data_IF_099905052048
#
_entry.id   IF_099905052048
#
_cell.length_a   1.000
_cell.length_b   1.000
_cell.length_c   1.000
_cell.angle_alpha   90.00
_cell.angle_beta   90.00
_cell.angle_gamma   90.00
#
_symmetry.space_group_name_H-M   'P 1'
#
loop_
_entity.id
_entity.type
_entity.pdbx_description
1 polymer ?
#
# COMPACT_ATOMS: atom_id res chain seq x y z
N UNK A 1 1.65 -15.39 -14.08
CA UNK A 1 2.06 -16.14 -12.00
C UNK A 1 2.11 -14.78 -11.34
N UNK A 2 1.60 -14.47 -10.58
CA UNK A 2 1.83 -13.51 -9.60
C UNK A 2 2.54 -13.94 -8.28
N UNK A 3 4.07 -13.02 -7.79
CA UNK A 3 4.32 -13.50 -7.29
C UNK A 3 4.21 -12.33 -5.72
N UNK A 4 4.14 -13.10 -4.82
CA UNK A 4 3.86 -12.04 -3.62
C UNK A 4 5.60 -11.98 -2.39
N UNK A 5 6.23 -10.91 -2.24
CA UNK A 5 7.25 -10.63 -1.89
C UNK A 5 7.33 -10.95 -0.21
N UNK A 6 5.86 -11.20 0.21
CA UNK A 6 5.93 -11.34 1.66
C UNK A 6 6.04 -10.14 2.69
N UNK A 7 6.28 -10.31 4.22
CA UNK A 7 5.91 -9.13 4.97
C UNK A 7 7.01 -8.46 5.61
N UNK A 8 7.93 -7.94 4.59
CA UNK A 8 9.42 -7.56 5.09
C UNK A 8 10.23 -5.76 4.20
N UNK A 9 9.50 -5.33 4.98
CA UNK A 9 10.03 -4.13 4.72
C UNK A 9 10.70 -3.30 3.28
N UNK A 10 11.42 -2.06 3.21
CA UNK A 10 12.00 -1.35 1.85
C UNK A 10 12.35 -1.91 0.81
N UNK A 11 13.65 -2.87 1.40
CA UNK A 11 14.69 -3.68 0.73
C UNK A 11 14.01 -4.12 -0.25
N UNK A 12 12.53 -4.70 -0.14
CA UNK A 12 12.11 -5.23 -1.72
C UNK A 12 11.66 -4.48 -2.52
N UNK A 13 11.92 -3.19 -2.62
CA UNK A 13 11.86 -2.76 -3.57
C UNK A 13 12.98 -1.88 -4.48
N UNK A 14 14.60 -2.15 -3.90
CA UNK A 14 15.53 -2.48 -4.25
C UNK A 14 15.47 -3.70 -5.28
N UNK A 15 15.23 -4.95 -4.89
CA UNK A 15 14.47 -6.04 -5.22
C UNK A 15 13.57 -6.37 -6.37
N UNK A 16 12.95 -4.84 -6.98
CA UNK A 16 12.08 -4.79 -7.80
C UNK A 16 10.69 -5.14 -7.51
N UNK A 17 10.46 -5.03 -6.29
CA UNK A 17 9.19 -5.78 -5.60
C UNK A 17 7.85 -4.48 -5.37
N UNK A 18 7.53 -3.66 -6.08
CA UNK A 18 7.10 -2.56 -5.92
C UNK A 18 5.14 -2.98 -5.52
N UNK A 19 4.93 -2.08 -4.28
CA UNK A 19 4.04 -2.01 -3.88
C UNK A 19 2.60 -2.10 -4.28
N UNK A 20 1.31 -2.66 -4.47
CA UNK A 20 0.10 -2.80 -4.96
C UNK A 20 -0.90 -2.45 -4.05
N UNK A 21 -1.53 -1.39 -4.13
CA UNK A 21 -2.90 -1.54 -3.60
C UNK A 21 -3.63 -2.27 -3.46
N UNK A 22 -3.92 -3.20 -2.27
CA UNK A 22 -4.43 -4.72 -1.62
C UNK A 22 -5.70 -3.97 -0.61
N UNK A 23 -6.88 -4.59 -1.23
CA UNK A 23 -8.08 -4.46 -0.49
C UNK A 23 -8.24 -5.26 0.55
N UNK A 24 -8.73 -5.68 1.87
CA UNK A 24 -9.65 -6.52 2.49
C UNK A 24 -10.78 -5.98 2.61
N UNK A 25 -11.48 -7.03 3.05
CA UNK A 25 -12.88 -6.98 3.85
C UNK A 25 -12.84 -7.93 5.41
N UNK A 26 -13.35 -7.01 6.31
CA UNK A 26 -13.59 -7.09 8.06
C UNK A 26 -14.62 -6.99 8.14
N UNK A 27 -15.42 -7.84 8.74
CA UNK A 27 -16.27 -7.59 9.22
C UNK A 27 -16.77 -7.29 11.06
N UNK A 28 -16.82 -5.87 11.32
CA UNK A 28 -16.37 -5.79 12.76
C UNK A 28 -18.11 -5.66 13.53
N UNK A 29 -18.19 -6.29 14.04
CA UNK A 29 -19.79 -6.46 14.90
C UNK A 29 -20.19 -5.03 15.40
N UNK A 30 -19.23 -4.69 16.67
CA UNK A 30 -19.48 -3.39 17.33
C UNK A 30 -19.00 -2.17 16.36
N UNK A 31 -20.07 -1.40 16.61
CA UNK A 31 -20.53 -0.33 15.56
C UNK A 31 -19.44 0.98 15.94
N UNK A 32 -19.00 1.02 17.42
CA UNK A 32 -18.22 2.43 17.91
C UNK A 32 -17.01 2.05 17.41
N UNK A 33 -16.39 0.90 17.68
CA UNK A 33 -15.22 0.02 16.94
C UNK A 33 -15.11 0.16 15.76
N UNK A 34 -16.44 -0.07 14.54
CA UNK A 34 -15.85 0.16 13.36
C UNK A 34 -15.90 1.68 12.97
N UNK A 35 -16.54 2.41 13.91
CA UNK A 35 -16.30 3.73 13.37
C UNK A 35 -15.44 4.49 13.72
N UNK A 36 -14.57 3.92 14.51
CA UNK A 36 -13.26 4.46 14.92
C UNK A 36 -12.06 4.17 13.72
N UNK A 37 -12.54 2.20 13.44
CA UNK A 37 -11.31 2.26 12.37
C UNK A 37 -11.73 2.70 11.26
N UNK A 38 -12.81 2.97 10.44
CA UNK A 38 -13.04 4.35 9.48
C UNK A 38 -12.43 5.27 9.67
N UNK A 39 -12.64 6.12 10.58
CA UNK A 39 -12.19 7.00 10.87
C UNK A 39 -10.36 7.50 10.18
N UNK A 40 -9.91 5.79 11.12
CA UNK A 40 -8.66 6.20 10.95
C UNK A 40 -8.14 5.88 9.21
N UNK A 41 -8.81 5.12 8.96
CA UNK A 41 -8.50 4.44 7.67
C UNK A 41 -8.70 5.70 6.63
N UNK A 42 -9.50 6.69 6.67
CA UNK A 42 -9.71 7.95 5.87
C UNK A 42 -8.60 8.81 6.39
N UNK A 43 -7.80 8.80 7.15
CA UNK A 43 -6.07 9.58 7.27
C UNK A 43 -5.32 8.53 6.68
N UNK A 44 -4.99 7.51 7.24
CA UNK A 44 -4.35 6.06 6.57
C UNK A 44 -4.21 6.29 5.08
N UNK A 45 -5.41 6.15 4.23
CA UNK A 45 -5.63 6.39 3.19
C UNK A 45 -4.81 7.39 2.31
N UNK A 46 -4.47 8.43 2.68
CA UNK A 46 -3.48 9.44 2.22
C UNK A 46 -1.97 9.25 2.19
N UNK A 47 -1.57 8.84 3.23
CA UNK A 47 -0.11 8.19 4.27
C UNK A 47 -0.04 7.15 3.35
N UNK A 48 -1.22 5.97 2.50
CA UNK A 48 -0.28 4.51 1.83
C UNK A 48 -0.46 5.30 0.43
N UNK A 49 -0.91 6.25 0.04
CA UNK A 49 -0.97 6.98 -1.39
C UNK A 49 0.30 7.88 -1.36
N UNK A 50 0.74 8.13 -0.20
CA UNK A 50 1.80 9.50 -0.56
C UNK A 50 2.91 8.39 -0.30
N UNK A 51 3.32 7.45 1.05
CA UNK A 51 4.20 6.28 0.75
C UNK A 51 4.25 5.61 -0.81
N UNK A 52 2.76 5.31 -1.53
CA UNK A 52 3.23 4.78 -2.34
C UNK A 52 4.06 5.44 -4.18
N UNK A 53 3.62 7.17 -3.45
CA UNK A 53 4.50 7.89 -4.44
C UNK A 53 5.57 7.97 -4.41
N UNK A 54 6.29 8.10 -2.85
CA UNK A 54 7.88 7.63 -3.07
C UNK A 54 8.41 6.83 -3.17
N UNK A 55 7.64 5.21 -3.24
CA UNK A 55 8.33 4.38 -3.50
C UNK A 55 8.63 4.30 -4.59
N UNK A 56 7.38 4.97 -5.22
CA UNK A 56 7.51 4.53 -7.32
C UNK A 56 8.68 5.83 -8.01
N UNK A 57 8.84 7.08 -6.74
CA UNK A 57 9.71 7.86 -7.13
C UNK A 57 11.27 7.34 -6.97
N UNK A 58 11.43 6.57 -6.28
CA UNK A 58 12.58 5.65 -5.41
C UNK A 58 12.98 4.25 -6.66
N UNK A 59 11.94 4.27 -7.06
CA UNK A 59 11.60 2.69 -7.96
C UNK A 59 12.98 2.47 -9.09
N UNK A 60 13.53 1.36 -8.39
CA UNK A 60 14.47 0.84 -9.43
C UNK A 60 14.42 0.70 -11.16
N UNK A 61 13.15 0.63 -11.35
CA UNK A 61 13.19 0.25 -12.99
C UNK A 61 13.13 2.33 -13.88
N UNK A 62 13.29 2.41 -15.04
CA UNK A 62 13.06 3.21 -15.53
C UNK A 62 11.84 3.66 -15.89
N UNK A 63 11.76 5.05 -15.59
CA UNK A 63 10.61 5.48 -16.23
C UNK A 63 10.23 5.61 -17.08
N UNK A 64 9.57 4.49 -18.14
CA UNK A 64 9.08 4.97 -19.69
C UNK A 64 8.25 6.15 -19.78
N UNK A 65 8.41 6.94 -20.61
CA UNK A 65 6.97 8.06 -21.05
C UNK A 65 5.99 7.36 -21.34
N UNK A 66 5.17 7.12 -21.40
CA UNK A 66 3.69 6.75 -21.58
C UNK A 66 3.41 5.05 -21.61
N UNK A 67 2.29 5.08 -20.83
CA UNK A 67 1.38 4.55 -21.01
C UNK A 67 0.20 4.77 -19.86
#
# INVERSE_FOLDING_TARGET
RCVEAGAQGFHKVQRGYLPVTTYSAHWIAHDGFRQAVERFLRAEARGVADEQNQIALASPFRKNAAD
#
